data_IF_642430202844
#
_entry.id   IF_642430202844
#
_cell.length_a   1.000
_cell.length_b   1.000
_cell.length_c   1.000
_cell.angle_alpha   90.00
_cell.angle_beta   90.00
_cell.angle_gamma   90.00
#
_symmetry.space_group_name_H-M   'P 1'
#
loop_
_entity.id
_entity.type
_entity.pdbx_description
1 polymer ?
#
# COMPACT_ATOMS: atom_id res chain seq x y z
N UNK A 1 -6.86 -5.77 -14.78
CA UNK A 1 -6.18 -5.94 -13.60
C UNK A 1 -4.74 -6.59 -13.37
N UNK A 2 -5.07 -7.71 -13.69
CA UNK A 2 -3.96 -8.87 -13.74
C UNK A 2 -2.51 -8.47 -14.60
N UNK A 3 -2.72 -7.88 -15.74
CA UNK A 3 -2.19 -7.61 -16.95
C UNK A 3 -0.77 -6.55 -16.59
N UNK A 4 -1.57 -5.59 -15.78
CA UNK A 4 -0.71 -4.29 -15.67
C UNK A 4 0.33 -4.30 -14.42
N UNK A 5 0.38 -5.47 -13.35
CA UNK A 5 1.14 -5.80 -12.64
C UNK A 5 0.85 -4.89 -11.36
N UNK A 6 -0.42 -4.20 -11.68
CA UNK A 6 -1.09 -3.46 -9.71
C UNK A 6 -1.47 -4.08 -9.27
N UNK A 7 -1.53 -4.92 -9.15
CA UNK A 7 -2.21 -6.07 -7.93
C UNK A 7 -1.20 -5.68 -6.64
N UNK A 8 -0.20 -4.74 -6.29
CA UNK A 8 0.32 -4.53 -5.16
C UNK A 8 -0.22 -3.00 -4.96
N UNK A 9 -0.62 -2.34 -5.73
CA UNK A 9 -0.93 -0.88 -5.80
C UNK A 9 -2.44 -1.07 -4.42
N UNK A 10 -2.34 0.08 -3.40
CA UNK A 10 -3.56 -0.02 -2.26
C UNK A 10 -4.54 0.75 -3.37
N UNK A 11 -5.68 0.25 -3.86
CA UNK A 11 -6.88 0.78 -4.62
C UNK A 11 -8.22 1.04 -3.89
N UNK A 12 -8.50 2.11 -4.06
CA UNK A 12 -10.00 2.86 -3.78
C UNK A 12 -11.09 2.73 -4.77
N UNK A 13 -12.06 2.14 -4.77
CA UNK A 13 -13.27 1.62 -5.65
C UNK A 13 -14.01 3.23 -4.93
N UNK A 14 -14.75 3.67 -6.57
CA UNK A 14 -15.67 4.99 -6.44
C UNK A 14 -16.34 5.00 -7.36
N UNK A 15 -17.50 5.26 -6.84
CA UNK A 15 -18.25 5.10 -7.56
C UNK A 15 -19.02 6.83 -7.95
N UNK A 16 -18.85 7.26 -9.36
CA UNK A 16 -18.87 8.99 -9.60
C UNK A 16 -20.19 8.97 -10.32
N UNK A 17 -20.48 10.03 -10.41
CA UNK A 17 -21.91 10.60 -11.09
C UNK A 17 -22.85 10.21 -10.34
N UNK A 18 -23.10 10.19 -8.57
CA UNK A 18 -24.13 10.15 -7.67
C UNK A 18 -25.53 11.15 -8.29
N UNK A 19 -24.85 12.45 -8.71
CA UNK A 19 -25.97 13.41 -9.11
C UNK A 19 -27.40 12.86 -9.82
N UNK A 20 -26.53 11.91 -10.98
CA UNK A 20 -27.38 11.10 -11.97
C UNK A 20 -28.72 9.75 -11.50
N UNK A 21 -28.33 9.73 -9.68
CA UNK A 21 -28.93 8.57 -9.43
C UNK A 21 -30.14 8.85 -8.83
N UNK A 22 -31.10 8.11 -8.23
CA UNK A 22 -32.19 9.09 -7.31
C UNK A 22 -31.60 8.37 -5.47
N UNK A 23 -32.20 9.06 -5.04
CA UNK A 23 -31.55 9.48 -3.29
C UNK A 23 -31.52 7.39 -2.90
N UNK A 24 -32.94 6.98 -3.04
CA UNK A 24 -32.79 5.87 -2.72
C UNK A 24 -32.05 4.72 -3.09
N UNK A 25 -31.69 4.98 -4.13
CA UNK A 25 -30.68 3.60 -4.67
C UNK A 25 -29.50 3.86 -3.94
N UNK A 26 -28.61 4.76 -4.02
CA UNK A 26 -27.37 4.98 -2.66
C UNK A 26 -27.39 4.57 -1.79
N UNK A 27 -28.23 4.41 -0.88
CA UNK A 27 -28.50 2.81 0.35
C UNK A 27 -28.19 1.78 0.28
N UNK A 28 -28.89 1.45 -1.09
CA UNK A 28 -28.41 -0.29 -1.54
C UNK A 28 -27.10 -0.34 -2.12
N UNK A 29 -26.43 0.59 -2.55
CA UNK A 29 -25.20 0.27 -3.29
C UNK A 29 -24.26 0.69 -1.97
N UNK A 30 -24.21 1.51 -0.90
CA UNK A 30 -23.79 1.47 0.83
C UNK A 30 -22.93 0.42 1.28
N UNK A 31 -23.47 -0.69 0.95
CA UNK A 31 -23.39 -2.35 1.27
C UNK A 31 -22.31 -2.66 0.88
N UNK A 32 -21.28 -1.96 -0.24
CA UNK A 32 -19.96 -2.33 -0.32
C UNK A 32 -19.14 -1.51 0.65
N UNK A 33 -18.74 -1.97 1.57
CA UNK A 33 -18.00 -1.15 2.70
C UNK A 33 -16.07 -0.47 2.29
N UNK A 34 -16.33 -0.21 0.92
CA UNK A 34 -14.90 -0.11 1.16
C UNK A 34 -15.15 0.71 -0.19
N UNK A 35 -15.94 1.01 -0.89
CA UNK A 35 -16.56 1.66 -2.18
C UNK A 35 -17.03 3.44 -1.47
N UNK A 36 -16.21 4.61 -2.30
CA UNK A 36 -16.81 5.98 -1.97
C UNK A 36 -17.87 5.96 -3.07
N UNK A 37 -18.44 7.12 -3.09
CA UNK A 37 -19.46 7.68 -3.98
C UNK A 37 -19.79 9.35 -3.91
N UNK A 38 -19.03 9.76 -5.21
CA UNK A 38 -18.62 11.03 -5.55
C UNK A 38 -19.79 11.88 -6.77
N UNK A 39 -19.70 13.07 -6.71
CA UNK A 39 -20.19 13.53 -7.89
C UNK A 39 -19.18 14.72 -8.31
N UNK A 40 -18.37 14.04 -9.08
CA UNK A 40 -17.15 15.15 -9.54
C UNK A 40 -17.87 16.43 -10.63
N UNK A 41 -19.04 16.12 -10.91
CA UNK A 41 -19.59 17.62 -11.51
C UNK A 41 -20.21 18.81 -10.44
N UNK A 42 -20.08 18.15 -9.30
CA UNK A 42 -20.64 19.24 -8.06
C UNK A 42 -19.67 18.90 -7.23
N UNK A 43 -18.84 18.40 -6.84
CA UNK A 43 -17.52 17.87 -5.96
C UNK A 43 -17.77 17.46 -4.65
N UNK A 44 -19.37 16.74 -4.60
CA UNK A 44 -20.26 15.90 -3.38
C UNK A 44 -19.14 14.92 -3.15
N UNK A 45 -18.36 14.37 -2.32
CA UNK A 45 -17.58 13.14 -1.25
C UNK A 45 -16.59 13.39 -2.30
N UNK A 46 -16.08 14.62 -2.29
CA UNK A 46 -14.46 14.82 -2.54
C UNK A 46 -13.74 14.85 -1.06
N UNK A 47 -14.55 15.16 0.20
CA UNK A 47 -13.87 15.47 1.44
C UNK A 47 -13.20 13.83 1.76
N UNK A 48 -14.37 12.65 1.79
CA UNK A 48 -14.81 11.80 2.17
C UNK A 48 -13.35 10.76 0.89
N UNK A 49 -13.42 11.21 0.11
CA UNK A 49 -12.25 10.77 -1.21
C UNK A 49 -11.16 11.61 -1.34
N UNK A 50 -10.72 12.25 -0.44
CA UNK A 50 -9.43 13.08 -0.03
C UNK A 50 -8.82 12.40 1.81
N UNK A 51 -9.81 12.35 2.60
CA UNK A 51 -9.67 11.66 3.44
C UNK A 51 -9.41 10.11 3.64
N UNK A 52 -9.80 9.51 2.50
CA UNK A 52 -9.61 8.10 2.36
C UNK A 52 -8.18 7.72 1.51
N UNK A 53 -7.87 9.22 0.70
CA UNK A 53 -6.53 8.60 -0.01
C UNK A 53 -5.36 9.09 0.78
N UNK A 54 -5.61 9.87 1.96
CA UNK A 54 -4.71 10.58 2.98
C UNK A 54 -4.39 8.68 3.95
N UNK A 55 -5.55 8.33 4.29
CA UNK A 55 -5.65 6.93 5.12
C UNK A 55 -4.64 6.10 4.31
N UNK A 56 -4.61 5.84 3.40
CA UNK A 56 -4.34 4.97 2.18
C UNK A 56 -2.76 5.01 2.11
N UNK A 57 -2.40 6.40 1.95
CA UNK A 57 -0.81 7.05 1.69
C UNK A 57 -0.51 7.18 2.95
N UNK A 58 -1.11 7.82 3.98
CA UNK A 58 -0.44 7.68 5.13
C UNK A 58 -0.22 6.34 5.59
N UNK A 59 -0.21 5.04 5.32
CA UNK A 59 -0.04 3.79 5.49
C UNK A 59 0.98 3.69 6.32
N UNK A 60 0.51 3.51 7.69
CA UNK A 60 1.48 3.32 9.00
C UNK A 60 3.25 3.00 8.58
N UNK A 61 4.08 3.44 9.10
CA UNK A 61 5.56 3.17 8.51
C UNK A 61 5.54 1.91 9.45
N UNK A 62 6.06 0.83 8.79
CA UNK A 62 6.40 -0.54 9.84
C UNK A 62 8.09 -0.31 10.15
N UNK A 63 8.40 -0.52 11.18
CA UNK A 63 9.61 -0.91 11.47
C UNK A 63 9.83 -2.38 11.79
N UNK A 64 10.57 -2.74 11.41
CA UNK A 64 10.79 -4.55 11.52
C UNK A 64 12.62 -4.73 11.16
N UNK A 65 12.74 -5.55 11.63
CA UNK A 65 14.18 -6.40 11.76
C UNK A 65 14.53 -7.61 10.62
N UNK A 66 15.10 -7.23 9.25
CA UNK A 66 15.24 -8.56 8.04
C UNK A 66 16.73 -8.99 8.10
N UNK A 67 16.30 -10.32 8.28
CA UNK A 67 18.03 -10.84 7.88
C UNK A 67 18.37 -11.27 6.52
N UNK A 68 19.54 -10.32 5.84
CA UNK A 68 19.23 -10.53 4.07
C UNK A 68 20.75 -11.74 4.05
N UNK A 69 21.01 -12.27 3.60
CA UNK A 69 22.61 -13.11 3.01
C UNK A 69 22.85 -12.31 2.07
N UNK A 70 24.35 -12.00 1.57
CA UNK A 70 24.88 -11.13 0.61
C UNK A 70 24.82 -11.90 -0.40
N UNK A 71 24.58 -12.91 -0.76
CA UNK A 71 23.98 -13.61 -2.02
C UNK A 71 22.62 -13.52 -2.92
N UNK A 72 22.14 -12.49 -2.44
CA UNK A 72 20.88 -11.70 -2.60
C UNK A 72 21.00 -9.99 -2.99
N UNK A 73 21.96 -9.94 -4.13
CA UNK A 73 22.24 -8.53 -4.29
C UNK A 73 21.15 -7.56 -4.95
N UNK A 74 19.99 -8.36 -5.79
CA UNK A 74 18.80 -7.72 -5.90
C UNK A 74 18.49 -7.39 -4.87
N UNK A 75 18.09 -8.05 -3.77
CA UNK A 75 17.47 -7.92 -2.16
C UNK A 75 17.82 -6.98 -1.55
N UNK A 76 19.24 -6.70 -1.65
CA UNK A 76 20.15 -6.30 -0.98
C UNK A 76 19.56 -4.67 -1.40
N UNK A 77 20.04 -4.20 -2.78
CA UNK A 77 20.01 -2.94 -3.96
C UNK A 77 18.69 -2.67 -2.98
N UNK A 78 17.27 -3.56 -2.95
CA UNK A 78 15.73 -3.11 -3.15
C UNK A 78 15.46 -2.51 -1.87
N UNK A 79 16.30 -3.30 -0.35
CA UNK A 79 16.26 -2.61 0.40
C UNK A 79 16.46 -1.43 0.73
N UNK A 80 17.87 -1.15 0.21
CA UNK A 80 18.77 0.27 0.45
C UNK A 80 18.02 1.42 -0.33
N UNK A 81 17.64 0.87 -1.24
CA UNK A 81 16.90 2.02 -1.94
C UNK A 81 15.24 2.51 -1.48
N UNK A 82 14.30 1.15 -1.22
CA UNK A 82 13.33 1.29 -0.96
C UNK A 82 12.54 1.43 0.54
N UNK A 83 13.83 1.74 1.16
CA UNK A 83 13.74 1.55 2.84
C UNK A 83 14.84 2.87 3.66
N UNK A 84 14.22 3.12 5.04
CA UNK A 84 14.74 3.50 5.90
C UNK A 84 15.69 2.86 6.64
N UNK A 85 16.42 2.63 6.50
CA UNK A 85 17.42 1.97 7.45
C UNK A 85 17.51 2.31 8.89
N UNK A 86 17.62 1.97 9.80
CA UNK A 86 17.61 2.58 11.41
C UNK A 86 18.88 2.07 11.91
N UNK A 87 19.64 0.61 11.69
CA UNK A 87 20.29 -0.29 12.09
C UNK A 87 20.73 -0.94 11.41
N UNK A 88 22.01 -0.97 11.23
CA UNK A 88 22.76 -2.40 10.39
C UNK A 88 23.91 -2.80 11.33
N UNK A 89 23.83 -4.46 11.42
CA UNK A 89 24.49 -5.22 12.11
C UNK A 89 24.34 -6.62 11.30
N UNK A 90 25.94 -6.96 11.62
CA UNK A 90 26.72 -8.06 10.78
C UNK A 90 26.87 -8.83 11.14
N UNK A 91 26.55 -10.45 11.06
CA UNK A 91 26.64 -11.33 11.55
C UNK A 91 27.22 -12.90 10.58
N UNK A 92 28.52 -12.55 10.05
CA UNK A 92 29.46 -13.61 9.48
C UNK A 92 28.61 -13.32 7.75
N UNK A 93 27.90 -14.87 7.36
CA UNK A 93 27.51 -14.57 5.99
C UNK A 93 25.99 -13.74 5.86
N UNK A 94 25.22 -13.07 7.13
CA UNK A 94 23.93 -12.68 6.87
C UNK A 94 24.32 -11.12 7.30
N UNK A 95 23.32 -10.38 6.83
CA UNK A 95 22.96 -8.66 7.63
C UNK A 95 21.84 -9.00 8.42
N UNK A 96 21.78 -8.41 9.33
CA UNK A 96 21.03 -8.04 9.95
C UNK A 96 20.63 -6.47 9.31
N UNK A 97 19.12 -6.13 9.18
CA UNK A 97 19.10 -4.61 9.20
C UNK A 97 17.68 -4.49 9.91
N UNK A 98 17.67 -3.24 10.47
CA UNK A 98 17.00 -2.78 11.33
C UNK A 98 16.16 -1.46 9.86
N UNK A 99 14.69 -1.62 9.43
CA UNK A 99 14.38 -1.03 8.43
C UNK A 99 13.05 -0.61 8.94
N UNK A 100 12.92 0.92 8.19
CA UNK A 100 11.57 1.44 8.56
C UNK A 100 10.89 1.73 6.68
N UNK A 101 9.49 1.58 7.16
CA UNK A 101 9.12 1.42 5.47
C UNK A 101 7.48 1.07 5.46
N UNK A 102 7.19 1.62 4.27
CA UNK A 102 5.43 1.08 3.65
C UNK A 102 4.78 -0.42 4.28
N UNK A 103 3.94 -0.70 4.67
CA UNK A 103 3.44 -1.86 4.35
C UNK A 103 3.05 -2.94 3.10
N UNK A 104 3.29 -2.32 1.84
CA UNK A 104 3.75 -3.04 1.00
C UNK A 104 4.91 -3.04 0.44
N UNK A 105 5.91 -2.40 0.69
CA UNK A 105 7.68 -2.35 0.58
C UNK A 105 7.57 -4.00 1.76
N UNK A 106 7.61 -3.73 2.64
CA UNK A 106 7.44 -4.65 4.06
C UNK A 106 7.13 -6.05 3.39
N UNK A 107 6.08 -5.95 2.96
CA UNK A 107 5.30 -7.47 2.39
C UNK A 107 5.78 -7.68 0.98
N UNK A 108 6.61 -7.01 0.07
CA UNK A 108 7.66 -7.46 -0.64
C UNK A 108 8.57 -8.07 -0.38
N UNK A 109 9.40 -7.51 0.28
CA UNK A 109 10.96 -8.19 1.05
C UNK A 109 10.24 -9.44 1.89
N UNK A 110 9.32 -9.79 2.27
CA UNK A 110 9.03 -10.80 3.24
C UNK A 110 8.65 -11.67 2.23
N UNK A 111 8.12 -11.62 1.38
CA UNK A 111 7.95 -12.39 0.40
C UNK A 111 8.89 -12.73 -0.34
N UNK A 112 9.91 -12.00 -0.68
CA UNK A 112 11.07 -12.45 -1.61
C UNK A 112 12.32 -13.17 -0.32
N UNK A 113 12.21 -13.54 0.62
CA UNK A 113 13.09 -13.85 2.08
C UNK A 113 12.07 -15.04 1.71
N UNK A 114 10.89 -15.53 1.52
CA UNK A 114 10.20 -16.91 1.80
C UNK A 114 10.36 -17.37 0.63
N UNK A 115 10.90 -17.40 -0.38
CA UNK A 115 11.17 -18.10 -1.91
C UNK A 115 12.39 -18.64 -1.51
N UNK A 116 13.09 -18.92 -0.50
CA UNK A 116 13.86 -19.62 -0.31
C UNK A 116 13.57 -21.01 -0.49
#
# INVERSE_FOLDING_TARGET
>A
LKELGAGEIPMIKVYNKIDLIHPNCVDALKNDKNSLFISAKNGAGFDELLDKIDKVLYTQKTTGTVSINYNQPKLVDFVFSNTKILEKSYHGAEMKLKIQTDELTWNKIQKQLKNK
#
